data_IF_552953601352
#
_entry.id   IF_552953601352
#
_cell.length_a   1.000
_cell.length_b   1.000
_cell.length_c   1.000
_cell.angle_alpha   90.00
_cell.angle_beta   90.00
_cell.angle_gamma   90.00
#
_symmetry.space_group_name_H-M   'P 1'
#
loop_
_entity.id
_entity.type
_entity.pdbx_description
1 polymer ?
#
# COMPACT_ATOMS: atom_id res chain seq x y z
N UNK A 1 -9.62 -15.88 -6.78
CA UNK A 1 -8.34 -14.97 -7.46
C UNK A 1 -7.47 -15.33 -6.40
N UNK A 2 -6.24 -16.37 -6.09
CA UNK A 2 -5.20 -16.06 -5.70
C UNK A 2 -4.39 -15.02 -5.58
N UNK A 3 -3.13 -15.05 -4.92
CA UNK A 3 -1.75 -13.93 -4.64
C UNK A 3 -1.41 -14.26 -5.92
N UNK A 4 -0.86 -15.60 -6.24
CA UNK A 4 0.11 -15.78 -7.48
C UNK A 4 -0.81 -15.23 -8.77
N UNK A 5 -2.08 -15.28 -8.66
CA UNK A 5 -3.10 -15.33 -10.17
C UNK A 5 -2.91 -13.73 -10.38
N UNK A 6 -3.21 -13.20 -9.42
CA UNK A 6 -3.29 -11.20 -9.12
C UNK A 6 -1.69 -11.04 -9.57
N UNK A 7 -0.67 -12.04 -9.42
CA UNK A 7 0.58 -11.16 -9.73
C UNK A 7 0.80 -11.63 -10.96
N UNK A 8 0.49 -12.45 -11.95
CA UNK A 8 0.54 -12.91 -13.30
C UNK A 8 -0.52 -11.81 -13.93
N UNK A 9 -1.72 -11.46 -13.28
CA UNK A 9 -2.56 -10.24 -13.57
C UNK A 9 -1.77 -8.67 -14.04
N UNK A 10 -1.09 -8.23 -12.84
CA UNK A 10 -1.01 -7.47 -12.88
C UNK A 10 0.89 -7.15 -13.68
N UNK A 11 1.59 -8.28 -13.98
CA UNK A 11 2.53 -7.84 -14.27
C UNK A 11 2.48 -8.22 -16.02
N UNK A 12 1.36 -8.62 -16.33
CA UNK A 12 0.94 -8.62 -17.63
C UNK A 12 -0.31 -7.59 -18.46
N UNK A 13 -0.53 -7.17 -17.05
CA UNK A 13 -1.06 -5.67 -17.71
C UNK A 13 0.35 -4.52 -17.99
N UNK A 14 1.19 -4.69 -17.06
CA UNK A 14 2.61 -3.87 -17.52
C UNK A 14 3.62 -4.67 -18.32
N UNK A 15 3.06 -5.84 -19.22
CA UNK A 15 3.57 -6.25 -20.69
C UNK A 15 4.70 -6.46 -19.89
N UNK A 16 5.30 -6.67 -18.42
CA UNK A 16 6.42 -7.64 -17.88
C UNK A 16 6.57 -8.91 -18.48
N UNK A 17 7.73 -10.26 -18.63
CA UNK A 17 7.94 -11.02 -18.65
C UNK A 17 8.47 -11.19 -17.20
N UNK A 18 8.64 -12.78 -16.39
CA UNK A 18 8.60 -12.99 -15.23
C UNK A 18 10.28 -12.61 -14.62
N UNK A 19 10.98 -12.67 -15.73
CA UNK A 19 12.52 -12.14 -15.77
C UNK A 19 12.48 -10.86 -15.28
N UNK A 20 11.65 -9.85 -15.91
CA UNK A 20 11.75 -8.79 -15.87
C UNK A 20 11.30 -7.81 -14.42
N UNK A 21 10.18 -8.79 -14.34
CA UNK A 21 9.76 -8.46 -12.09
C UNK A 21 10.68 -9.18 -11.82
N UNK A 22 11.17 -10.19 -12.05
CA UNK A 22 12.03 -11.17 -11.06
C UNK A 22 13.46 -9.74 -11.08
N UNK A 23 13.98 -9.28 -11.73
CA UNK A 23 14.85 -7.97 -11.58
C UNK A 23 14.68 -7.08 -11.30
N UNK A 24 12.79 -6.32 -11.68
CA UNK A 24 12.74 -4.98 -10.64
C UNK A 24 12.52 -5.50 -9.13
N UNK A 25 11.96 -6.85 -8.65
CA UNK A 25 12.26 -7.14 -7.40
C UNK A 25 13.57 -7.58 -6.40
N UNK A 26 14.67 -8.09 -7.79
CA UNK A 26 15.64 -7.87 -6.97
C UNK A 26 15.96 -9.41 -6.30
N UNK A 27 15.32 -10.34 -7.37
CA UNK A 27 15.15 -11.70 -6.86
C UNK A 27 15.10 -12.82 -8.04
N UNK A 28 15.63 -13.88 -7.64
CA UNK A 28 15.23 -14.64 -8.59
C UNK A 28 14.35 -15.34 -9.54
N UNK A 29 14.12 -15.61 -11.14
CA UNK A 29 12.85 -15.69 -11.90
C UNK A 29 12.36 -16.96 -11.41
N UNK A 30 13.04 -17.87 -10.77
CA UNK A 30 11.98 -18.96 -9.99
C UNK A 30 11.43 -18.77 -9.14
N UNK A 31 11.49 -17.46 -8.03
CA UNK A 31 11.23 -16.87 -7.03
C UNK A 31 9.81 -16.41 -7.65
N UNK A 32 9.71 -15.38 -8.38
CA UNK A 32 8.46 -15.02 -8.80
C UNK A 32 7.19 -16.26 -9.53
N UNK A 33 8.13 -17.27 -10.07
CA UNK A 33 7.61 -17.94 -10.91
C UNK A 33 6.97 -19.18 -9.51
N UNK A 34 7.37 -19.55 -8.75
CA UNK A 34 7.06 -19.94 -7.51
C UNK A 34 5.82 -19.42 -6.70
N UNK A 35 6.00 -17.93 -6.48
CA UNK A 35 4.93 -16.92 -6.39
C UNK A 35 3.36 -16.50 -7.01
N UNK A 36 3.90 -16.73 -8.44
CA UNK A 36 2.87 -16.71 -9.53
C UNK A 36 2.21 -18.23 -9.61
N UNK A 37 2.79 -19.65 -9.26
CA UNK A 37 2.04 -20.46 -8.97
C UNK A 37 2.02 -21.12 -7.71
N UNK A 38 1.15 -20.28 -6.73
CA UNK A 38 1.21 -20.19 -5.20
C UNK A 38 2.01 -21.30 -4.53
N UNK A 39 3.13 -21.90 -4.93
CA UNK A 39 3.76 -22.71 -4.35
C UNK A 39 4.54 -21.79 -3.11
N UNK A 40 4.52 -20.53 -3.04
CA UNK A 40 5.82 -19.94 -2.18
C UNK A 40 5.03 -18.00 -1.52
N UNK A 41 4.18 -18.03 -0.99
CA UNK A 41 4.70 -16.79 -0.73
C UNK A 41 5.30 -15.58 -0.75
N UNK A 42 5.75 -14.39 -1.29
CA UNK A 42 6.27 -13.42 -0.96
C UNK A 42 6.69 -13.01 0.66
N UNK A 43 7.39 -12.48 1.41
CA UNK A 43 7.33 -12.17 2.69
C UNK A 43 6.78 -10.34 2.44
N UNK A 44 6.32 -10.38 3.61
CA UNK A 44 6.17 -9.24 4.35
C UNK A 44 7.00 -7.50 3.54
N UNK A 45 8.27 -7.98 3.02
CA UNK A 45 8.87 -7.13 2.84
C UNK A 45 8.95 -6.81 1.07
N UNK A 46 8.95 -8.15 0.13
CA UNK A 46 9.09 -8.51 -1.00
C UNK A 46 7.49 -7.72 -1.59
N UNK A 47 6.33 -8.31 -0.64
CA UNK A 47 4.89 -7.75 -0.78
C UNK A 47 4.76 -6.35 -0.42
N UNK A 48 5.53 -5.23 -0.10
CA UNK A 48 4.83 -4.19 -0.17
C UNK A 48 6.44 -3.54 -1.51
N UNK A 49 7.21 -4.22 -1.76
CA UNK A 49 8.18 -4.00 -3.16
C UNK A 49 7.06 -4.38 -3.96
N UNK A 50 6.38 -5.75 -4.21
CA UNK A 50 5.66 -5.95 -5.28
C UNK A 50 4.32 -4.80 -5.81
N UNK A 51 4.10 -3.89 -4.46
CA UNK A 51 2.70 -3.60 -4.55
C UNK A 51 3.78 -1.75 -5.43
N UNK A 52 4.83 -1.77 -5.10
CA UNK A 52 5.20 -0.32 -5.56
C UNK A 52 5.53 -0.78 -6.71
N UNK A 53 6.55 -2.08 -7.43
CA UNK A 53 6.36 -2.39 -9.10
C UNK A 53 5.38 -2.37 -9.71
N UNK A 54 4.38 -3.00 -9.17
CA UNK A 54 3.01 -3.58 -10.33
C UNK A 54 1.99 -2.53 -9.80
N UNK A 55 2.47 -0.97 -9.61
CA UNK A 55 1.58 0.08 -9.28
C UNK A 55 0.23 -0.43 -8.52
N UNK A 56 0.15 -0.69 -7.79
CA UNK A 56 -0.82 -1.20 -6.94
C UNK A 56 -0.85 -1.05 -5.18
N UNK A 57 -2.05 -2.05 -4.50
CA UNK A 57 -2.00 -1.85 -3.00
C UNK A 57 -1.75 -3.02 -2.40
N UNK A 58 -1.17 -3.09 -1.49
CA UNK A 58 -0.97 -4.47 -1.18
C UNK A 58 -2.27 -5.19 0.05
N UNK A 59 -2.92 -4.28 0.12
CA UNK A 59 -4.40 -4.80 0.44
C UNK A 59 -5.12 -5.38 -1.08
N UNK A 60 -5.13 -4.91 -2.68
CA UNK A 60 -5.20 -5.62 -3.58
C UNK A 60 -4.84 -7.34 -3.65
N UNK A 61 -3.10 -7.12 -3.62
CA UNK A 61 -2.71 -7.99 -3.56
C UNK A 61 -2.51 -9.16 -2.61
N UNK A 62 -3.11 -8.70 -1.79
CA UNK A 62 -3.23 -9.55 -0.05
C UNK A 62 -4.67 -10.10 -0.19
N UNK A 63 -5.59 -9.39 -0.41
CA UNK A 63 -7.23 -9.68 -0.25
C UNK A 63 -8.31 -9.83 -1.71
N UNK A 64 -7.66 -9.56 -2.78
CA UNK A 64 -8.38 -9.00 -4.15
C UNK A 64 -9.35 -7.89 -3.75
N UNK A 65 -9.15 -7.56 -2.71
CA UNK A 65 -10.39 -6.40 -3.00
C UNK A 65 -9.95 -5.02 -3.37
N UNK A 66 -9.91 -4.35 -4.65
CA UNK A 66 -9.58 -3.12 -5.05
C UNK A 66 -10.12 -1.92 -4.64
N UNK A 67 -9.56 -1.16 -3.62
CA UNK A 67 -10.13 0.11 -2.69
C UNK A 67 -9.83 1.25 -3.77
N UNK A 68 -10.65 1.00 -4.50
CA UNK A 68 -10.98 2.91 -5.28
C UNK A 68 -10.86 3.99 -4.68
N UNK A 69 -11.21 4.36 -3.20
CA UNK A 69 -12.07 5.43 -2.45
C UNK A 69 -10.76 5.66 -0.91
N UNK A 70 -9.71 4.87 -0.96
CA UNK A 70 -9.08 5.52 0.14
C UNK A 70 -7.47 5.46 -0.24
N UNK A 71 -7.00 6.58 -0.67
CA UNK A 71 -5.75 6.86 -0.71
C UNK A 71 -5.57 7.97 0.22
N UNK A 72 -5.03 8.03 1.50
CA UNK A 72 -4.32 8.88 1.90
C UNK A 72 -2.95 9.62 1.30
N UNK A 73 -2.70 10.71 1.26
CA UNK A 73 -1.90 11.34 0.16
C UNK A 73 -0.63 10.85 0.34
N UNK A 74 -0.01 10.58 -0.96
CA UNK A 74 1.23 10.10 -1.11
C UNK A 74 2.15 10.95 -0.51
N UNK A 75 3.02 10.57 0.14
CA UNK A 75 4.75 11.44 0.14
C UNK A 75 5.34 10.95 -0.94
N UNK A 76 5.65 12.32 -1.69
CA UNK A 76 6.71 12.15 -3.13
C UNK A 76 8.17 12.52 -2.32
N UNK A 77 9.08 10.98 -2.40
CA UNK A 77 10.26 11.52 -2.70
C UNK A 77 11.12 12.83 -3.34
N UNK A 78 11.00 13.71 -2.76
CA UNK A 78 11.39 14.94 -2.98
C UNK A 78 13.06 14.42 -3.36
N UNK A 79 13.45 14.58 -4.69
CA UNK A 79 14.69 14.25 -5.53
C UNK A 79 15.53 16.01 -5.11
N UNK A 80 16.14 15.99 -3.79
CA UNK A 80 16.92 16.91 -3.87
C UNK A 80 18.03 17.61 -5.03
N UNK A 81 17.78 18.58 -6.14
CA UNK A 81 18.43 19.12 -6.66
C UNK A 81 19.18 19.80 -5.65
N UNK A 82 20.56 20.18 -5.26
CA UNK A 82 21.21 20.97 -4.83
C UNK A 82 21.73 21.83 -5.74
N UNK A 83 21.46 22.72 -6.34
CA UNK A 83 21.97 24.03 -7.24
C UNK A 83 23.53 24.45 -6.37
N UNK A 84 24.67 24.13 -6.88
CA UNK A 84 25.98 24.65 -6.37
C UNK A 84 25.93 26.08 -7.09
N UNK A 85 25.47 27.26 -6.98
CA UNK A 85 25.90 28.45 -7.51
C UNK A 85 27.78 28.36 -6.86
N UNK A 86 28.54 28.68 -8.30
CA UNK A 86 29.59 29.16 -8.05
C UNK A 86 30.03 30.08 -9.09
N UNK A 87 30.31 31.09 -8.60
CA UNK A 87 30.42 32.29 -9.60
C UNK A 87 31.23 32.23 -11.15
N UNK A 88 31.20 33.13 -11.81
CA UNK A 88 31.75 33.20 -13.20
C UNK A 88 32.73 34.44 -13.18
N UNK A 89 34.29 34.04 -13.67
CA UNK A 89 34.62 35.39 -14.19
C UNK A 89 34.97 35.46 -15.44
N UNK A 90 34.60 36.63 -16.11
CA UNK A 90 34.61 36.76 -17.47
C UNK A 90 35.55 36.66 -18.26
N UNK A 91 35.52 35.41 -19.59
CA UNK A 91 36.10 35.72 -20.69
C UNK A 91 35.19 35.89 -22.25
N UNK A 92 35.50 36.53 -22.98
CA UNK A 92 34.56 36.36 -24.34
C UNK A 92 34.92 35.14 -25.18
N UNK A 93 34.24 34.64 -25.79
CA UNK A 93 34.52 34.25 -27.82
C UNK A 93 33.10 33.34 -27.58
N UNK A 94 32.35 33.65 -29.07
CA UNK A 94 31.34 33.22 -30.08
C UNK A 94 31.02 31.92 -29.87
N UNK A 95 30.11 31.09 -29.66
CA UNK A 95 29.12 29.96 -30.36
C UNK A 95 27.71 29.92 -29.83
N UNK A 96 27.22 29.39 -31.11
CA UNK A 96 25.73 29.46 -31.45
C UNK A 96 24.89 28.34 -31.36
N UNK A 97 24.06 28.39 -30.10
CA UNK A 97 22.49 27.75 -30.17
C UNK A 97 21.41 27.90 -29.62
N UNK A 98 20.38 27.77 -30.04
CA UNK A 98 19.25 28.18 -29.70
C UNK A 98 18.89 27.85 -28.11
N UNK A 99 18.11 28.69 -27.27
CA UNK A 99 17.37 28.36 -26.25
C UNK A 99 16.00 29.19 -25.88
N UNK A 100 15.11 28.48 -25.39
CA UNK A 100 13.58 29.08 -25.76
C UNK A 100 12.79 29.00 -24.39
N UNK A 101 12.77 30.25 -23.69
CA UNK A 101 12.23 30.42 -22.18
C UNK A 101 10.97 29.82 -22.05
N UNK A 102 11.01 29.54 -20.72
CA UNK A 102 10.03 28.73 -20.02
C UNK A 102 9.98 29.78 -18.35
N UNK A 103 9.31 30.50 -18.24
CA UNK A 103 8.91 31.28 -16.66
C UNK A 103 8.35 30.15 -16.07
N UNK A 104 8.82 30.37 -15.03
CA UNK A 104 8.34 28.88 -13.49
C UNK A 104 7.57 30.13 -12.70
N UNK A 105 6.17 29.83 -12.66
CA UNK A 105 5.18 30.36 -11.55
C UNK A 105 5.72 29.36 -10.30
N UNK A 106 5.82 30.04 -9.21
CA UNK A 106 6.13 29.58 -8.03
C UNK A 106 4.83 29.82 -6.99
N UNK A 107 4.19 28.40 -6.84
CA UNK A 107 2.92 28.81 -5.98
C UNK A 107 3.78 28.81 -4.93
N UNK A 108 2.65 29.31 -3.93
CA UNK A 108 2.80 29.31 -2.30
C UNK A 108 2.16 28.60 -1.71
N UNK A 109 1.98 27.63 -1.25
CA UNK A 109 1.07 26.63 -0.21
C UNK A 109 1.17 27.08 1.54
N UNK A 110 -0.34 27.50 1.77
CA UNK A 110 -0.60 27.80 3.13
C UNK A 110 -0.91 26.39 3.63
N UNK A 111 -0.93 25.88 4.82
CA UNK A 111 -1.06 24.13 5.42
C UNK A 111 -2.52 24.49 6.05
N UNK A 112 -3.28 23.58 5.89
CA UNK A 112 -4.67 23.55 6.12
C UNK A 112 -4.46 22.44 7.60
N UNK A 113 -4.72 22.76 8.89
CA UNK A 113 -4.86 21.65 10.09
C UNK A 113 -5.12 20.77 10.01
N UNK A 114 -4.71 19.57 9.92
CA UNK A 114 -5.58 18.45 9.89
C UNK A 114 -5.97 17.68 11.46
N UNK A 115 -7.50 17.78 11.46
CA UNK A 115 -7.86 16.78 12.54
C UNK A 115 -8.49 15.39 12.52
N UNK A 116 -7.57 14.90 13.51
CA UNK A 116 -7.89 13.34 13.65
C UNK A 116 -8.98 13.33 14.24
N UNK A 117 -10.26 12.58 13.72
CA UNK A 117 -11.53 11.87 14.11
C UNK A 117 -11.33 11.14 14.93
N UNK A 118 -11.04 10.57 16.04
CA UNK A 118 -11.18 9.44 17.15
C UNK A 118 -12.30 8.42 17.47
N UNK A 119 -12.30 7.27 16.68
CA UNK A 119 -13.50 6.37 16.97
C UNK A 119 -13.19 5.27 17.71
N UNK A 120 -13.42 5.92 19.03
CA UNK A 120 -13.67 4.84 20.18
C UNK A 120 -14.79 4.07 20.03
N UNK A 121 -13.70 2.76 19.57
CA UNK A 121 -15.19 1.46 19.65
C UNK A 121 -15.39 1.03 21.14
N UNK A 122 -17.01 1.01 21.37
CA UNK A 122 -17.81 0.58 22.78
C UNK A 122 -17.51 -0.89 22.42
N UNK A 123 -17.08 -1.58 23.14
CA UNK A 123 -17.45 -3.08 22.99
C UNK A 123 -18.84 -3.26 24.05
N UNK A 124 -19.90 -3.47 23.11
CA UNK A 124 -20.99 -3.08 24.06
C UNK A 124 -22.24 -4.40 24.56
N UNK A 125 -21.22 -5.12 24.84
CA UNK A 125 -21.81 -6.51 26.40
C UNK A 125 -22.09 -6.09 27.37
N UNK A 126 -23.46 -5.85 27.19
CA UNK A 126 -23.41 -5.40 28.65
C UNK A 126 -23.31 -6.61 29.44
N UNK A 127 -22.56 -6.59 30.72
CA UNK A 127 -22.17 -7.63 31.69
C UNK A 127 -23.59 -8.11 32.29
N UNK A 128 -24.75 -7.77 32.54
CA UNK A 128 -26.06 -8.52 32.59
C UNK A 128 -26.68 -9.54 31.83
N UNK A 129 -26.01 -8.69 30.41
CA UNK A 129 -26.57 -10.01 29.24
C UNK A 129 -26.35 -11.50 29.87
N UNK A 130 -24.68 -11.42 30.12
CA UNK A 130 -23.94 -12.52 29.97
C UNK A 130 -24.33 -13.09 31.56
N UNK A 131 -24.84 -12.28 32.36
CA UNK A 131 -25.58 -12.77 33.89
C UNK A 131 -26.84 -13.75 33.44
N UNK A 132 -27.77 -12.98 32.40
CA UNK A 132 -29.12 -13.59 32.29
C UNK A 132 -29.17 -15.03 31.39
N UNK A 133 -28.05 -14.79 30.23
CA UNK A 133 -27.42 -16.19 29.63
C UNK A 133 -27.06 -17.58 30.66
N UNK A 134 -26.23 -16.77 31.38
CA UNK A 134 -25.82 -17.59 32.40
C UNK A 134 -27.02 -18.62 33.88
N UNK A 135 -27.90 -17.45 34.13
CA UNK A 135 -29.03 -17.99 34.81
C UNK A 135 -30.14 -18.50 34.31
N UNK A 136 -30.41 -18.42 32.54
CA UNK A 136 -31.23 -19.11 31.94
C UNK A 136 -30.71 -20.42 31.60
N UNK A 137 -29.26 -20.57 31.16
CA UNK A 137 -28.77 -22.08 31.04
C UNK A 137 -28.72 -23.13 32.58
N UNK A 138 -28.53 -22.66 33.66
CA UNK A 138 -28.65 -22.75 34.79
C UNK A 138 -29.97 -23.68 34.82
N UNK A 139 -30.86 -22.71 34.95
CA UNK A 139 -32.38 -23.14 35.32
C UNK A 139 -32.93 -24.10 34.12
N UNK A 140 -32.74 -24.25 33.06
CA UNK A 140 -32.92 -25.40 32.18
C UNK A 140 -32.28 -26.82 32.38
N UNK A 141 -30.80 -26.32 32.57
CA UNK A 141 -30.34 -27.67 33.25
C UNK A 141 -31.05 -28.47 34.63
N UNK A 142 -31.29 -27.67 35.38
CA UNK A 142 -32.22 -28.13 36.94
C UNK A 142 -33.46 -28.90 36.70
N UNK A 143 -34.34 -28.14 35.20
CA UNK A 143 -35.33 -28.50 34.70
C UNK A 143 -34.95 -29.98 34.26
N UNK A 144 -34.36 -29.70 33.10
CA UNK A 144 -33.68 -31.31 32.21
C UNK A 144 -33.42 -32.27 33.83
N UNK A 145 -32.48 -31.83 34.68
CA UNK A 145 -32.00 -32.64 35.66
C UNK A 145 -33.16 -33.25 36.76
N UNK A 146 -34.24 -32.89 37.11
CA UNK A 146 -35.29 -33.31 37.79
C UNK A 146 -36.61 -33.73 36.78
N UNK A 147 -36.81 -33.96 35.58
CA UNK A 147 -37.47 -34.66 34.54
C UNK A 147 -36.68 -36.13 33.96
N UNK A 148 -35.25 -36.47 34.49
CA UNK A 148 -35.14 -37.44 33.93
C UNK A 148 -34.78 -38.62 35.30
#
# INVERSE_FOLDING_TARGET
MSIGERIIELRKLQNLSQGQLAQAMDVSRQAVSKWENDQTSPDSLKMIRLAEVLDTDIEYLTTGRRNYGRRPPVVLKTVETVEKVVEKPVVQVVEKVVEKPVEKTVVQYVEKPVIKKVFRTKYLRDPTEMAVVGVVCFLLGLLVGCLL
#
